data_IF_901516475213
#
_entry.id   IF_901516475213
#
_cell.length_a   1.000
_cell.length_b   1.000
_cell.length_c   1.000
_cell.angle_alpha   90.00
_cell.angle_beta   90.00
_cell.angle_gamma   90.00
#
_symmetry.space_group_name_H-M   'P 1'
#
loop_
_entity.id
_entity.type
_entity.pdbx_description
1 polymer ?
#
# COMPACT_ATOMS: atom_id res chain seq x y z
N UNK A 1 30.06 -18.22 -2.93
CA UNK A 1 28.92 -17.75 -1.27
C UNK A 1 27.91 -17.73 -1.97
N UNK A 2 26.97 -18.95 -2.34
CA UNK A 2 25.46 -18.90 -2.56
C UNK A 2 24.58 -17.62 -1.67
N UNK A 3 24.61 -16.97 -1.66
CA UNK A 3 24.06 -15.70 -1.23
C UNK A 3 22.34 -16.18 -1.35
N UNK A 4 21.72 -16.52 0.15
CA UNK A 4 20.23 -17.27 0.21
C UNK A 4 19.55 -16.16 -0.29
N UNK A 5 18.55 -16.98 -1.59
CA UNK A 5 17.76 -15.57 -2.31
C UNK A 5 16.31 -15.40 -1.54
N UNK A 6 16.54 -16.08 -0.73
CA UNK A 6 15.31 -15.67 0.48
C UNK A 6 14.98 -14.36 1.34
N UNK A 7 16.63 -14.12 1.66
CA UNK A 7 16.87 -12.80 2.18
C UNK A 7 16.93 -11.39 1.79
N UNK A 8 16.56 -11.80 0.23
CA UNK A 8 15.98 -10.68 0.00
C UNK A 8 13.99 -10.21 -0.27
N UNK A 9 13.52 -10.40 0.94
CA UNK A 9 12.05 -9.63 0.42
C UNK A 9 12.00 -8.44 0.09
N UNK A 10 12.23 -8.72 -0.80
CA UNK A 10 12.11 -6.86 -1.81
C UNK A 10 10.87 -6.21 -1.18
N UNK A 11 10.72 -5.68 -0.33
CA UNK A 11 9.50 -4.88 -0.36
C UNK A 11 8.97 -4.49 -1.78
N UNK A 12 7.60 -5.08 -1.87
CA UNK A 12 6.58 -5.02 -2.47
C UNK A 12 6.25 -3.27 -2.83
N UNK A 13 6.79 -2.49 -3.64
CA UNK A 13 6.60 -1.06 -3.55
C UNK A 13 5.80 -0.60 -4.74
N UNK A 14 4.60 0.04 -4.73
CA UNK A 14 3.51 0.05 -5.61
C UNK A 14 3.14 1.86 -5.28
N UNK A 15 2.87 2.14 -6.03
CA UNK A 15 2.13 3.95 -6.32
C UNK A 15 0.94 3.58 -5.77
N UNK A 16 0.15 4.77 -5.69
CA UNK A 16 -1.07 4.78 -5.67
C UNK A 16 -1.90 4.44 -6.78
N UNK A 17 -1.67 4.42 -8.20
CA UNK A 17 -2.64 4.29 -9.36
C UNK A 17 -2.67 2.26 -9.27
N UNK A 18 -1.18 1.74 -9.21
CA UNK A 18 -1.11 0.35 -8.90
C UNK A 18 -2.19 0.05 -7.89
N UNK A 19 -1.98 0.28 -6.31
CA UNK A 19 -2.11 0.06 -5.60
C UNK A 19 -3.79 -0.21 -5.52
N UNK A 20 -4.70 0.75 -6.77
CA UNK A 20 -5.83 0.90 -7.00
C UNK A 20 -6.32 -0.10 -8.11
N UNK A 21 -5.82 -0.68 -8.94
CA UNK A 21 -5.86 -1.77 -9.88
C UNK A 21 -5.74 -2.73 -9.12
N UNK A 22 -4.84 -3.27 -8.07
CA UNK A 22 -5.01 -4.06 -7.00
C UNK A 22 -5.72 -4.44 -6.08
N UNK A 23 -6.32 -3.51 -6.02
CA UNK A 23 -7.76 -3.52 -4.80
C UNK A 23 -8.85 -3.34 -5.89
N UNK A 24 -9.13 -2.37 -7.08
CA UNK A 24 -9.88 -2.27 -7.89
C UNK A 24 -11.17 -1.06 -7.04
N UNK A 25 -9.72 0.03 -7.18
CA UNK A 25 -10.29 1.16 -6.06
C UNK A 25 -9.88 2.02 -6.85
N UNK A 26 -10.65 3.32 -6.99
CA UNK A 26 -9.97 4.97 -7.42
C UNK A 26 -8.87 5.08 -6.83
N UNK A 27 -8.19 5.71 -7.39
CA UNK A 27 -6.61 6.00 -6.78
C UNK A 27 -7.25 7.35 -5.43
N UNK A 28 -8.27 7.84 -5.56
CA UNK A 28 -8.64 8.95 -4.54
C UNK A 28 -9.17 8.51 -3.29
N UNK A 29 -9.71 6.84 -3.74
CA UNK A 29 -10.46 6.49 -2.29
C UNK A 29 -8.97 5.63 -1.58
N UNK A 30 -7.79 4.92 -2.46
CA UNK A 30 -6.90 4.40 -1.79
C UNK A 30 -6.04 5.71 -1.36
N UNK A 31 -5.90 7.15 -1.43
CA UNK A 31 -5.48 7.84 -1.02
C UNK A 31 -6.09 8.02 -0.05
N UNK A 32 -7.47 8.48 0.28
CA UNK A 32 -8.50 8.90 1.41
C UNK A 32 -7.71 7.65 2.46
N UNK A 33 -8.00 6.43 2.67
CA UNK A 33 -7.84 5.26 2.90
C UNK A 33 -6.26 4.99 3.81
N UNK A 34 -5.23 5.53 2.95
CA UNK A 34 -3.90 5.41 3.38
C UNK A 34 -3.91 6.83 4.28
N UNK A 35 -4.31 7.99 3.90
CA UNK A 35 -3.92 9.07 5.12
C UNK A 35 -5.54 8.63 6.29
N UNK A 36 -6.66 8.34 6.22
CA UNK A 36 -7.01 7.99 7.32
C UNK A 36 -6.58 6.65 8.59
N UNK A 37 -5.20 5.99 8.01
CA UNK A 37 -4.20 5.44 8.70
C UNK A 37 -2.62 5.66 9.09
N UNK A 38 -3.39 7.23 8.56
CA UNK A 38 -1.42 7.81 8.16
C UNK A 38 -0.03 7.10 7.43
N UNK A 39 -0.60 6.26 7.14
CA UNK A 39 0.64 5.29 6.30
C UNK A 39 1.57 6.72 5.24
N UNK A 40 2.55 6.64 5.44
CA UNK A 40 3.75 7.49 4.93
C UNK A 40 3.62 6.39 3.01
N UNK A 41 4.25 7.17 2.60
CA UNK A 41 5.24 6.92 1.26
C UNK A 41 6.29 6.67 1.71
N UNK A 42 7.26 5.31 1.88
CA UNK A 42 8.27 4.34 1.16
C UNK A 42 9.22 5.25 1.21
N UNK A 43 9.13 5.70 -0.07
CA UNK A 43 10.06 6.23 -0.76
C UNK A 43 9.28 7.47 -1.84
N UNK A 44 10.16 7.88 -2.76
CA UNK A 44 9.60 8.49 -4.14
C UNK A 44 10.47 7.49 -4.85
N UNK A 45 9.87 7.25 -6.12
CA UNK A 45 10.39 6.59 -6.92
C UNK A 45 10.17 7.31 -8.62
N UNK A 46 11.35 7.88 -9.08
CA UNK A 46 11.34 8.98 -10.40
C UNK A 46 9.89 9.91 -9.89
N UNK A 47 9.80 10.23 -8.95
CA UNK A 47 9.03 11.35 -8.77
C UNK A 47 7.63 11.07 -8.33
N UNK A 48 7.79 9.91 -8.21
CA UNK A 48 6.02 9.50 -7.65
C UNK A 48 6.05 8.59 -6.33
N UNK A 49 5.21 8.81 -5.59
CA UNK A 49 5.16 8.31 -4.51
C UNK A 49 4.77 6.80 -4.43
N UNK A 50 5.78 5.81 -3.32
CA UNK A 50 5.84 4.18 -3.33
C UNK A 50 5.14 3.92 -2.25
N UNK A 51 4.84 3.03 -1.96
CA UNK A 51 4.37 2.56 -0.62
C UNK A 51 4.39 1.37 -0.59
N UNK A 52 4.84 0.10 0.66
CA UNK A 52 4.98 -1.38 0.53
C UNK A 52 3.65 -1.57 1.26
N UNK A 53 3.30 -2.56 -0.07
CA UNK A 53 2.24 -2.91 -0.81
C UNK A 53 1.59 -3.48 0.61
N UNK A 54 2.46 -4.04 1.47
CA UNK A 54 1.65 -4.98 2.61
C UNK A 54 1.30 -4.07 3.79
N UNK A 55 1.75 -2.83 4.39
CA UNK A 55 1.16 -1.32 5.28
C UNK A 55 -0.15 -0.65 4.51
N UNK A 56 0.24 -0.65 2.93
CA UNK A 56 -0.71 -0.25 2.31
C UNK A 56 -2.35 -1.24 2.20
N UNK A 57 -2.36 -2.21 1.66
CA UNK A 57 -3.72 -3.39 2.06
C UNK A 57 -3.71 -3.72 3.15
N UNK A 58 -2.91 -3.59 4.52
CA UNK A 58 -3.70 -3.65 5.75
C UNK A 58 -4.04 -2.08 6.30
N UNK A 59 -3.79 -1.01 5.68
CA UNK A 59 -5.03 0.02 5.67
C UNK A 59 -6.02 -0.14 4.96
N UNK A 60 -6.03 -0.24 3.98
CA UNK A 60 -7.27 -0.06 2.96
C UNK A 60 -8.22 -1.50 3.23
N UNK A 61 -7.82 -2.32 3.90
CA UNK A 61 -8.71 -3.90 3.91
C UNK A 61 -9.58 -3.24 5.70
N UNK A 62 -8.27 -2.72 6.66
CA UNK A 62 -8.71 -2.06 7.68
C UNK A 62 -9.86 -0.85 7.64
N UNK A 63 -9.61 -0.09 6.57
CA UNK A 63 -10.52 0.88 6.46
C UNK A 63 -12.13 0.43 5.77
N UNK A 64 -12.19 -0.71 4.78
CA UNK A 64 -13.35 -1.35 4.84
C UNK A 64 -14.06 -2.21 5.39
N UNK A 65 -13.26 -2.94 6.66
CA UNK A 65 -14.10 -3.66 7.68
C UNK A 65 -14.25 -2.38 8.83
N UNK A 66 -13.96 -1.52 8.85
CA UNK A 66 -14.54 -0.62 9.91
C UNK A 66 -16.14 0.15 9.26
N UNK A 67 -15.91 0.60 8.07
CA UNK A 67 -17.32 1.26 7.06
C UNK A 67 -18.37 -0.21 7.27
N UNK A 68 -17.89 -1.26 7.00
CA UNK A 68 -18.38 -2.48 6.92
C UNK A 68 -19.32 -2.60 8.03
N UNK A 69 -18.44 -3.16 9.21
CA UNK A 69 -18.95 -2.88 10.81
C UNK A 69 -19.53 -1.80 11.53
N UNK A 70 -19.68 -0.42 10.73
CA UNK A 70 -19.91 0.89 11.77
C UNK A 70 -19.41 1.29 12.70
N UNK A 71 -17.81 0.62 12.76
CA UNK A 71 -17.22 1.07 13.87
C UNK A 71 -16.65 2.49 13.84
#
# INVERSE_FOLDING_TARGET
MAKKRYQTAQNHLRNVTELGEMFDLNRDTVRKRLSAKCIQPFAKHRGVNVYIVREAAEAIIEYELREALHL
#
